data_IF_455072055494
#
_entry.id   IF_455072055494
#
_cell.length_a   1.000
_cell.length_b   1.000
_cell.length_c   1.000
_cell.angle_alpha   90.00
_cell.angle_beta   90.00
_cell.angle_gamma   90.00
#
_symmetry.space_group_name_H-M   'P 1'
#
loop_
_entity.id
_entity.type
_entity.pdbx_description
1 polymer ?
#
# COMPACT_ATOMS: atom_id res chain seq x y z
N UNK A 1 11.69 27.01 -32.92
CA UNK A 1 11.07 25.34 -32.28
C UNK A 1 12.35 24.89 -32.26
N UNK A 2 12.51 24.82 -30.84
CA UNK A 2 13.50 23.66 -30.39
C UNK A 2 13.09 22.05 -30.10
N UNK A 3 13.39 20.91 -31.23
CA UNK A 3 13.35 19.44 -30.75
C UNK A 3 13.92 18.94 -30.13
N UNK A 4 14.36 19.81 -28.30
CA UNK A 4 14.73 18.96 -27.27
C UNK A 4 13.77 17.69 -27.03
N UNK A 5 14.29 16.31 -27.28
CA UNK A 5 13.67 14.82 -26.90
C UNK A 5 13.74 15.20 -25.34
N UNK A 6 12.68 16.20 -24.72
CA UNK A 6 12.39 16.28 -23.05
C UNK A 6 11.58 14.83 -22.83
N UNK A 7 12.59 13.61 -22.62
CA UNK A 7 12.34 12.71 -22.31
C UNK A 7 10.62 12.93 -21.11
N UNK A 8 9.71 12.09 -21.30
CA UNK A 8 9.22 12.15 -20.20
C UNK A 8 8.89 12.22 -18.88
N UNK A 9 9.44 13.14 -17.60
CA UNK A 9 9.85 12.57 -16.37
C UNK A 9 9.25 11.49 -15.52
N UNK A 10 7.89 12.00 -15.87
CA UNK A 10 6.85 10.44 -14.97
C UNK A 10 7.27 9.23 -15.66
N UNK A 11 8.15 8.77 -16.73
CA UNK A 11 8.61 7.61 -17.25
C UNK A 11 9.40 6.93 -16.04
N UNK A 12 10.05 7.64 -14.60
CA UNK A 12 10.19 7.57 -14.04
C UNK A 12 9.37 6.82 -12.43
N UNK A 13 8.25 7.13 -12.92
CA UNK A 13 7.34 6.47 -11.74
C UNK A 13 7.11 4.76 -11.83
N UNK A 14 6.60 4.31 -12.78
CA UNK A 14 6.87 2.62 -13.29
C UNK A 14 8.36 2.64 -13.04
N UNK A 15 9.33 3.03 -13.27
CA UNK A 15 10.96 2.28 -12.94
C UNK A 15 10.70 2.30 -11.62
N UNK A 16 10.41 3.44 -10.41
CA UNK A 16 10.49 3.17 -9.34
C UNK A 16 10.00 1.96 -8.19
N UNK A 17 9.22 1.38 -8.85
CA UNK A 17 8.35 0.42 -8.96
C UNK A 17 8.97 -0.70 -8.68
N UNK A 18 9.98 -0.71 -9.94
CA UNK A 18 11.23 -2.36 -9.67
C UNK A 18 12.16 -1.89 -8.95
N UNK A 19 12.46 -0.64 -8.23
CA UNK A 19 13.76 -0.39 -7.83
C UNK A 19 13.20 0.21 -6.37
N UNK A 20 11.95 -0.21 -6.26
CA UNK A 20 11.24 0.40 -4.38
C UNK A 20 12.14 0.27 -3.43
N UNK A 21 12.41 -0.78 -3.53
CA UNK A 21 12.63 -1.60 -2.49
C UNK A 21 14.84 -2.06 -2.19
N UNK A 22 15.29 -1.72 -3.46
CA UNK A 22 16.68 -1.69 -3.54
C UNK A 22 17.54 -0.73 -2.59
N UNK A 23 17.99 -1.41 -1.65
CA UNK A 23 19.27 -0.57 -0.66
C UNK A 23 20.09 0.07 -1.59
N UNK A 24 20.09 1.14 -1.29
CA UNK A 24 20.90 2.18 -1.88
C UNK A 24 22.70 2.26 -1.01
N UNK A 25 22.11 2.55 0.17
CA UNK A 25 23.03 2.74 1.36
C UNK A 25 22.53 2.70 2.52
N UNK A 26 22.60 2.61 4.27
CA UNK A 26 22.31 2.74 5.05
C UNK A 26 22.55 3.76 5.88
N UNK A 27 21.97 4.59 6.76
CA UNK A 27 22.01 5.82 7.76
C UNK A 27 22.14 4.67 9.00
N UNK A 28 22.85 4.65 9.83
CA UNK A 28 23.24 4.15 10.72
C UNK A 28 22.94 2.55 10.80
N UNK A 29 22.21 1.96 11.88
CA UNK A 29 21.98 0.55 11.77
C UNK A 29 20.01 0.19 11.11
N UNK A 30 19.17 1.41 11.45
CA UNK A 30 18.12 1.24 11.07
C UNK A 30 17.38 2.25 9.88
N UNK A 31 18.02 2.78 9.30
CA UNK A 31 18.01 3.80 8.64
C UNK A 31 18.38 3.00 6.71
N UNK A 32 17.54 2.92 6.14
CA UNK A 32 17.45 2.18 4.71
C UNK A 32 17.62 3.34 3.68
N UNK A 33 18.41 3.83 3.14
CA UNK A 33 18.05 4.98 1.88
C UNK A 33 17.91 3.96 0.56
N UNK A 34 16.95 4.28 0.24
CA UNK A 34 16.84 3.69 -1.19
C UNK A 34 16.07 5.43 -2.28
N UNK A 35 15.90 4.70 -3.28
CA UNK A 35 15.57 5.92 -4.56
C UNK A 35 14.50 6.63 -4.00
N UNK A 36 13.72 5.76 -3.21
CA UNK A 36 12.71 6.65 -2.68
C UNK A 36 12.79 7.27 -1.37
N UNK A 37 14.02 7.53 -1.00
CA UNK A 37 14.01 8.56 0.23
C UNK A 37 14.13 9.97 -0.49
N UNK A 38 14.35 9.98 -1.37
CA UNK A 38 14.75 11.06 -2.41
C UNK A 38 13.27 11.30 -3.07
N UNK A 39 11.81 11.25 -2.72
CA UNK A 39 10.59 11.12 -3.45
C UNK A 39 10.72 12.65 -3.59
N UNK A 40 10.73 13.70 -1.95
CA UNK A 40 10.02 14.56 -2.57
C UNK A 40 11.13 15.73 -3.35
N UNK A 41 12.35 15.34 -3.30
CA UNK A 41 13.53 15.54 -4.56
C UNK A 41 12.67 15.29 -6.14
N UNK A 42 12.61 14.26 -6.01
CA UNK A 42 11.49 13.43 -7.37
C UNK A 42 10.43 14.13 -7.87
N UNK A 43 9.83 14.46 -6.98
CA UNK A 43 8.51 15.90 -6.98
C UNK A 43 8.79 16.65 -7.58
N UNK A 44 9.64 17.25 -7.56
CA UNK A 44 10.39 18.55 -8.02
C UNK A 44 10.11 18.95 -9.41
N UNK A 45 10.60 17.64 -10.32
CA UNK A 45 10.86 16.89 -11.88
C UNK A 45 9.04 17.45 -12.69
N UNK A 46 8.09 17.16 -11.29
CA UNK A 46 6.64 17.04 -12.03
C UNK A 46 6.13 18.29 -11.63
N UNK A 47 5.77 19.00 -10.47
CA UNK A 47 5.65 20.08 -9.79
C UNK A 47 5.33 20.89 -11.06
N UNK A 48 4.30 21.86 -11.36
CA UNK A 48 3.85 22.90 -12.02
C UNK A 48 3.71 24.28 -11.40
N UNK A 49 2.97 24.02 -9.91
CA UNK A 49 2.39 24.99 -8.86
C UNK A 49 2.44 24.60 -7.91
N UNK A 50 2.61 25.05 -6.47
CA UNK A 50 2.90 25.13 -5.40
C UNK A 50 1.30 26.07 -4.32
N UNK A 51 0.56 25.14 -3.69
CA UNK A 51 -0.06 26.33 -3.00
C UNK A 51 0.66 25.81 -1.86
N UNK A 52 0.70 26.95 -1.28
CA UNK A 52 1.81 27.39 -0.23
C UNK A 52 0.03 27.61 0.96
N UNK A 53 -1.01 27.74 0.52
CA UNK A 53 -1.92 27.83 1.54
C UNK A 53 -1.98 26.12 2.31
N UNK A 54 -2.22 25.62 1.26
CA UNK A 54 -2.27 23.96 1.18
C UNK A 54 -1.22 22.97 2.10
N UNK A 55 -0.22 23.65 1.97
CA UNK A 55 1.53 22.77 2.50
C UNK A 55 1.45 23.30 3.57
N UNK A 56 1.08 24.77 4.17
CA UNK A 56 1.64 25.09 5.30
C UNK A 56 0.05 24.57 6.36
N UNK A 57 -0.82 24.12 5.60
CA UNK A 57 -1.87 23.38 6.56
C UNK A 57 -1.50 22.28 7.14
N UNK A 58 -1.25 21.56 6.17
CA UNK A 58 -0.82 20.05 5.86
C UNK A 58 0.81 19.64 6.88
N UNK A 59 1.39 21.05 6.70
CA UNK A 59 2.60 20.76 7.68
C UNK A 59 2.32 21.06 9.07
N UNK A 60 1.29 22.20 9.36
CA UNK A 60 1.11 22.68 10.32
C UNK A 60 0.45 21.15 11.35
N UNK A 61 -0.43 20.77 10.10
CA UNK A 61 -0.86 18.81 10.85
C UNK A 61 0.01 18.22 11.46
N UNK A 62 0.95 18.31 10.50
CA UNK A 62 1.91 17.25 10.59
C UNK A 62 2.93 17.51 12.34
N UNK A 63 3.23 19.00 12.01
CA UNK A 63 3.79 19.30 13.39
C UNK A 63 3.13 19.40 14.86
N UNK A 64 1.46 19.57 14.54
CA UNK A 64 0.63 19.49 15.50
C UNK A 64 0.96 17.74 16.15
N UNK A 65 0.95 16.68 15.16
CA UNK A 65 0.55 15.23 15.84
C UNK A 65 2.03 15.20 16.60
N UNK A 66 3.25 15.85 15.92
CA UNK A 66 4.08 15.46 16.26
C UNK A 66 4.80 16.18 17.42
N UNK A 67 4.10 16.87 17.90
CA UNK A 67 4.07 17.48 19.16
C UNK A 67 2.87 16.92 19.68
N UNK A 68 1.85 16.39 19.51
CA UNK A 68 1.00 15.54 20.31
C UNK A 68 1.53 14.25 20.76
N UNK A 69 2.38 13.78 19.89
CA UNK A 69 3.23 12.57 20.08
C UNK A 69 4.70 12.41 21.12
N UNK A 70 4.93 13.94 20.88
CA UNK A 70 5.76 14.12 22.02
C UNK A 70 5.48 14.92 23.54
N UNK A 71 4.64 15.27 23.53
CA UNK A 71 3.97 15.30 24.69
C UNK A 71 3.54 14.35 25.21
N UNK A 72 2.43 13.79 25.04
CA UNK A 72 1.97 12.60 25.47
C UNK A 72 1.79 11.32 25.45
N UNK A 73 3.15 11.01 24.26
CA UNK A 73 3.59 9.94 24.07
C UNK A 73 4.47 9.26 25.65
N UNK A 74 4.39 8.16 25.79
CA UNK A 74 5.40 7.74 26.69
C UNK A 74 6.66 7.20 26.19
N UNK A 75 7.74 7.25 26.77
CA UNK A 75 8.87 7.00 26.04
C UNK A 75 9.74 5.88 26.55
N UNK A 76 9.88 4.82 26.05
CA UNK A 76 10.25 3.33 26.61
C UNK A 76 11.46 2.66 25.72
N UNK A 77 12.03 3.60 24.30
CA UNK A 77 13.44 4.05 24.49
C UNK A 77 13.97 4.99 23.68
N UNK A 78 14.20 6.14 24.25
CA UNK A 78 14.30 7.44 23.47
C UNK A 78 15.78 7.64 22.50
N UNK A 79 16.08 6.17 22.30
CA UNK A 79 17.41 6.02 20.95
C UNK A 79 16.41 6.26 19.90
N UNK A 80 16.23 5.48 19.65
CA UNK A 80 14.82 5.55 18.41
C UNK A 80 14.16 6.78 17.74
N UNK A 81 13.72 7.65 19.09
CA UNK A 81 13.02 8.38 18.97
C UNK A 81 12.91 9.85 17.56
N UNK A 82 14.24 9.88 17.35
CA UNK A 82 14.77 10.52 16.30
C UNK A 82 14.73 10.15 14.72
N UNK A 83 14.25 9.10 14.88
CA UNK A 83 15.10 7.94 13.57
C UNK A 83 13.18 8.20 13.10
N UNK A 84 12.29 7.34 14.16
CA UNK A 84 11.04 7.32 13.79
C UNK A 84 9.95 8.88 13.55
N UNK A 85 10.74 9.72 14.34
CA UNK A 85 9.87 10.83 14.28
C UNK A 85 10.12 11.87 12.80
N UNK A 86 11.52 11.28 12.48
CA UNK A 86 11.72 11.98 10.83
C UNK A 86 11.36 11.00 9.66
N UNK A 87 10.87 9.79 9.82
CA UNK A 87 9.90 8.80 9.26
C UNK A 87 8.51 9.03 9.17
N UNK A 88 7.78 9.56 10.01
CA UNK A 88 6.87 10.32 10.02
C UNK A 88 7.05 11.57 9.54
N UNK A 89 7.62 12.59 10.01
CA UNK A 89 7.80 13.73 8.79
C UNK A 89 8.15 13.91 7.36
N UNK A 90 8.48 12.96 7.42
CA UNK A 90 8.79 12.16 5.76
C UNK A 90 7.77 11.99 5.21
N UNK A 91 6.87 11.22 5.85
CA UNK A 91 5.73 10.81 4.78
C UNK A 91 4.39 12.28 5.19
N UNK A 92 4.61 12.63 5.86
CA UNK A 92 3.90 14.18 6.12
C UNK A 92 4.10 14.82 4.86
N UNK A 93 5.29 15.15 4.72
CA UNK A 93 6.04 16.20 3.78
C UNK A 93 5.37 15.24 2.41
N UNK A 94 5.51 13.90 1.75
CA UNK A 94 5.00 13.51 0.88
C UNK A 94 3.78 13.90 0.40
N UNK A 95 2.75 13.61 1.37
CA UNK A 95 1.69 13.66 1.68
C UNK A 95 0.91 15.10 1.28
N UNK A 96 1.41 15.87 1.98
CA UNK A 96 1.58 17.36 1.60
C UNK A 96 1.87 18.09 0.46
N UNK A 97 2.94 17.55 -0.17
CA UNK A 97 3.51 17.93 -1.29
C UNK A 97 2.41 17.52 -2.30
N UNK A 98 1.83 15.81 -2.06
CA UNK A 98 1.20 15.73 -2.98
C UNK A 98 -0.17 15.93 -3.20
N UNK A 99 -1.21 16.58 -1.93
CA UNK A 99 -1.85 17.27 -2.03
C UNK A 99 -1.80 18.80 -2.53
N UNK A 100 -0.89 19.62 -2.19
CA UNK A 100 -0.54 20.95 -2.15
C UNK A 100 -0.40 21.04 -3.53
N UNK A 101 0.56 20.28 -4.43
CA UNK A 101 1.00 20.45 -5.62
C UNK A 101 -0.04 20.60 -6.60
N UNK A 102 0.33 20.95 -7.97
CA UNK A 102 -0.44 20.92 -8.60
C UNK A 102 0.58 20.41 -9.87
N UNK A 103 0.92 19.05 -10.95
CA UNK A 103 1.42 19.01 -11.68
C UNK A 103 1.40 19.18 -12.80
N UNK A 104 2.57 19.17 -13.53
CA UNK A 104 2.72 19.18 -15.21
C UNK A 104 1.82 18.13 -15.97
N UNK A 105 0.73 18.51 -16.69
CA UNK A 105 0.23 17.92 -17.63
C UNK A 105 1.06 16.79 -18.20
N UNK A 106 0.55 15.53 -18.24
CA UNK A 106 0.88 14.59 -19.35
C UNK A 106 0.72 14.68 -20.73
N UNK A 107 1.53 14.89 -21.84
CA UNK A 107 0.96 14.96 -23.14
C UNK A 107 0.49 13.71 -23.70
N UNK A 108 -0.38 13.79 -24.57
CA UNK A 108 -1.43 12.49 -25.62
C UNK A 108 0.25 11.53 -25.79
N UNK A 109 0.76 12.16 -26.58
CA UNK A 109 1.97 11.41 -26.81
C UNK A 109 2.50 10.19 -25.78
N UNK A 110 2.72 10.84 -24.70
CA UNK A 110 3.43 10.27 -23.71
C UNK A 110 2.80 9.28 -22.61
N UNK A 111 1.39 9.34 -22.48
CA UNK A 111 0.08 8.75 -22.31
C UNK A 111 0.69 7.32 -22.66
N UNK A 112 0.93 6.74 -24.23
CA UNK A 112 0.93 5.65 -24.46
C UNK A 112 2.35 4.96 -24.05
N UNK A 113 3.45 5.78 -24.43
CA UNK A 113 4.96 5.32 -23.65
C UNK A 113 4.48 5.15 -22.12
N UNK A 114 4.11 5.97 -21.23
CA UNK A 114 3.90 5.61 -19.73
C UNK A 114 3.03 4.59 -19.55
N UNK A 115 1.82 4.12 -20.46
CA UNK A 115 1.10 3.38 -19.68
C UNK A 115 1.83 1.54 -19.99
N UNK A 116 2.85 1.98 -21.56
CA UNK A 116 3.66 0.52 -21.98
C UNK A 116 4.75 0.25 -21.08
N UNK A 117 5.16 1.32 -20.01
CA UNK A 117 6.18 1.42 -19.37
C UNK A 117 5.43 0.55 -18.36
N UNK A 118 4.35 1.22 -17.98
CA UNK A 118 3.62 0.56 -16.55
C UNK A 118 3.56 -1.44 -16.47
N UNK A 119 2.85 -1.56 -18.16
CA UNK A 119 2.59 -2.52 -18.33
C UNK A 119 3.81 -3.43 -18.37
N UNK A 120 5.04 -3.35 -18.53
CA UNK A 120 6.20 -4.17 -18.59
C UNK A 120 6.70 -4.08 -17.40
N UNK A 121 6.51 -2.99 -16.08
CA UNK A 121 6.88 -3.31 -15.42
C UNK A 121 6.38 -4.60 -14.60
N UNK A 122 4.54 -4.61 -14.47
CA UNK A 122 3.98 -5.51 -14.23
C UNK A 122 4.57 -6.90 -14.52
N UNK A 123 4.15 -6.91 -16.07
CA UNK A 123 4.74 -8.01 -16.80
C UNK A 123 6.61 -8.75 -16.16
N UNK A 124 7.03 -7.69 -15.90
CA UNK A 124 8.55 -8.07 -15.32
C UNK A 124 8.68 -8.47 -13.88
N UNK A 125 7.59 -7.74 -13.08
CA UNK A 125 7.04 -8.64 -11.59
C UNK A 125 6.28 -9.35 -11.89
N UNK A 126 5.78 -10.01 -12.24
CA UNK A 126 4.93 -11.05 -12.44
C UNK A 126 6.06 -12.04 -13.06
N UNK A 127 6.22 -12.17 -13.88
CA UNK A 127 6.91 -13.32 -14.27
C UNK A 127 8.21 -13.16 -13.51
N UNK A 128 9.03 -12.11 -12.62
CA UNK A 128 9.96 -12.92 -11.59
C UNK A 128 9.07 -13.90 -10.45
N UNK A 129 7.62 -13.33 -9.98
CA UNK A 129 7.03 -13.93 -9.43
C UNK A 129 6.13 -15.09 -9.48
N UNK A 130 6.41 -15.66 -10.66
CA UNK A 130 6.01 -16.67 -11.11
C UNK A 130 6.79 -17.88 -11.36
N UNK A 131 8.45 -17.23 -11.92
CA UNK A 131 10.02 -17.82 -11.63
C UNK A 131 10.13 -18.41 -10.42
N UNK A 132 9.97 -17.67 -9.06
CA UNK A 132 10.42 -17.78 -7.70
C UNK A 132 9.50 -18.88 -7.29
N UNK A 133 7.78 -18.61 -7.43
CA UNK A 133 6.84 -19.55 -7.28
C UNK A 133 7.69 -21.28 -7.80
N UNK A 134 7.44 -21.01 -9.39
CA UNK A 134 7.84 -22.55 -10.06
C UNK A 134 9.10 -23.19 -9.68
N UNK A 135 10.19 -22.19 -9.37
CA UNK A 135 11.25 -22.73 -8.38
C UNK A 135 11.01 -23.66 -7.31
N UNK A 136 9.93 -22.99 -6.29
CA UNK A 136 9.41 -23.38 -4.94
C UNK A 136 9.24 -24.18 -5.53
N UNK A 137 8.01 -24.49 -6.10
CA UNK A 137 7.23 -25.87 -6.37
C UNK A 137 7.90 -26.85 -7.14
N UNK A 138 8.83 -26.61 -7.85
CA UNK A 138 10.18 -27.69 -8.29
C UNK A 138 10.64 -28.39 -7.71
N UNK A 139 11.81 -27.55 -7.32
CA UNK A 139 12.62 -28.06 -6.72
C UNK A 139 12.73 -27.76 -4.95
N UNK A 140 11.89 -27.18 -4.37
CA UNK A 140 11.60 -26.77 -2.71
C UNK A 140 12.25 -25.61 -2.28
N UNK A 141 13.44 -25.20 -3.39
CA UNK A 141 14.43 -24.11 -3.14
C UNK A 141 14.06 -22.70 -3.40
N UNK A 142 14.93 -21.62 -2.56
CA UNK A 142 14.69 -20.20 -2.95
C UNK A 142 15.18 -19.77 -3.29
N UNK A 143 16.58 -20.05 -4.20
CA UNK A 143 17.87 -19.27 -4.25
C UNK A 143 18.04 -18.55 -5.01
N UNK A 144 16.58 -17.96 -5.81
CA UNK A 144 16.46 -16.70 -7.05
C UNK A 144 15.92 -15.85 -5.71
N UNK A 145 14.95 -15.97 -5.28
CA UNK A 145 14.47 -15.08 -3.56
C UNK A 145 15.78 -15.06 -2.83
N UNK A 146 16.76 -15.53 -2.56
CA UNK A 146 18.01 -15.29 -2.22
C UNK A 146 18.94 -13.99 -2.65
N UNK A 147 19.10 -14.70 -3.70
CA UNK A 147 20.01 -13.53 -4.32
C UNK A 147 19.54 -12.65 -4.99
N UNK A 148 17.95 -12.32 -5.06
CA UNK A 148 17.88 -10.46 -5.07
C UNK A 148 17.86 -10.35 -3.40
N UNK A 149 16.86 -10.75 -2.59
CA UNK A 149 16.94 -9.99 -1.18
C UNK A 149 18.23 -9.76 -0.71
N UNK A 150 19.39 -10.28 -1.15
CA UNK A 150 20.68 -9.17 -0.84
C UNK A 150 21.02 -7.98 -1.98
N UNK A 151 20.02 -7.32 -2.39
CA UNK A 151 20.17 -6.05 -3.01
C UNK A 151 19.26 -5.25 -2.24
N UNK A 152 17.61 -6.07 -1.83
CA UNK A 152 16.71 -5.61 -1.24
C UNK A 152 17.38 -4.93 0.99
N UNK A 153 16.21 -3.97 1.20
CA UNK A 153 16.46 -3.09 2.17
C UNK A 153 16.15 -3.93 3.40
N UNK A 154 15.48 -5.23 3.40
CA UNK A 154 15.03 -5.82 4.56
C UNK A 154 15.48 -7.48 4.26
N UNK A 155 15.86 -8.02 4.82
CA UNK A 155 16.41 -9.32 4.47
C UNK A 155 14.87 -10.04 4.53
N UNK A 156 14.82 -11.36 3.39
CA UNK A 156 13.94 -12.04 3.22
C UNK A 156 13.75 -13.11 4.32
N UNK A 157 14.76 -13.45 5.25
CA UNK A 157 14.73 -14.37 6.17
C UNK A 157 13.27 -14.69 6.65
N UNK A 158 12.28 -14.19 6.58
CA UNK A 158 11.01 -14.66 7.28
C UNK A 158 10.21 -15.62 6.43
N UNK A 159 10.42 -14.75 4.51
CA UNK A 159 10.07 -16.07 3.78
C UNK A 159 10.83 -17.35 3.25
N UNK A 160 11.75 -16.99 3.43
CA UNK A 160 12.75 -17.97 3.17
C UNK A 160 12.86 -19.18 4.41
N UNK A 161 12.60 -18.92 5.67
CA UNK A 161 12.05 -19.89 6.48
C UNK A 161 10.51 -20.39 6.35
N UNK A 162 10.42 -19.21 6.05
CA UNK A 162 8.12 -20.54 5.60
C UNK A 162 8.76 -20.77 4.22
N UNK A 163 9.16 -20.91 3.38
CA UNK A 163 9.70 -21.84 1.97
C UNK A 163 10.39 -22.94 2.62
N UNK A 164 11.22 -23.27 3.96
CA UNK A 164 11.69 -24.49 4.09
C UNK A 164 10.93 -24.91 4.69
N UNK A 165 10.31 -24.44 5.23
CA UNK A 165 9.16 -25.51 6.23
C UNK A 165 8.21 -25.88 4.84
N UNK A 166 8.07 -25.35 3.55
CA UNK A 166 6.78 -26.08 2.71
C UNK A 166 6.03 -25.06 2.65
N UNK A 167 6.08 -23.70 2.70
CA UNK A 167 5.40 -22.40 2.19
C UNK A 167 5.59 -21.99 1.01
N UNK A 168 4.74 -21.81 -0.06
CA UNK A 168 4.11 -21.25 -1.39
C UNK A 168 4.03 -20.12 -1.02
N UNK A 169 4.74 -19.06 -0.76
CA UNK A 169 4.65 -17.33 -0.98
C UNK A 169 6.28 -16.98 -1.96
N UNK A 170 5.61 -15.91 -2.56
CA UNK A 170 6.56 -15.29 -3.23
C UNK A 170 6.60 -13.80 -2.97
N UNK A 171 7.58 -12.70 -3.02
CA UNK A 171 7.73 -11.72 -3.08
C UNK A 171 8.37 -10.67 -4.07
N UNK A 172 9.17 -11.49 -5.34
CA UNK A 172 9.56 -10.62 -6.09
C UNK A 172 10.83 -9.90 -6.22
N UNK A 173 10.83 -8.51 -6.29
CA UNK A 173 11.25 -7.30 -5.67
C UNK A 173 11.19 -6.71 -4.42
N UNK A 174 10.20 -6.95 -3.81
CA UNK A 174 10.42 -6.66 -2.39
C UNK A 174 10.42 -7.78 -1.31
N UNK A 175 9.84 -7.03 -0.22
CA UNK A 175 10.33 -7.18 1.58
C UNK A 175 9.67 -8.32 1.95
N UNK A 176 8.26 -8.06 1.52
CA UNK A 176 7.36 -8.98 2.04
C UNK A 176 6.02 -9.29 1.21
N UNK A 177 5.42 -10.64 1.24
CA UNK A 177 4.22 -10.61 0.05
C UNK A 177 3.59 -9.55 0.15
N UNK A 178 2.89 -9.25 1.44
CA UNK A 178 1.96 -8.07 1.64
C UNK A 178 2.14 -6.93 1.00
N UNK A 179 3.56 -6.75 1.33
CA UNK A 179 4.21 -4.87 0.27
C UNK A 179 4.16 -5.09 -0.86
N UNK A 180 4.40 -6.32 -1.72
CA UNK A 180 4.54 -6.62 -2.86
C UNK A 180 2.78 -6.62 -4.08
N UNK A 181 1.66 -7.59 -2.98
CA UNK A 181 0.57 -7.05 -3.12
C UNK A 181 0.11 -5.61 -3.20
N UNK A 182 0.58 -5.33 -2.19
CA UNK A 182 0.44 -3.27 -2.12
C UNK A 182 0.70 -3.25 -2.96
N UNK A 183 2.23 -2.97 -3.74
CA UNK A 183 2.68 -2.55 -4.80
C UNK A 183 1.85 -2.68 -6.19
N UNK A 184 1.55 -3.86 -6.11
CA UNK A 184 0.81 -4.67 -7.88
C UNK A 184 -0.46 -3.78 -7.55
N UNK A 185 -1.18 -3.59 -6.22
CA UNK A 185 -2.74 -2.70 -6.28
C UNK A 185 -2.36 -1.58 -6.85
N UNK A 186 -1.12 -0.91 -6.18
CA UNK A 186 -0.83 0.34 -6.76
C UNK A 186 -0.59 0.96 -8.09
N UNK A 187 0.15 -0.22 -8.61
CA UNK A 187 0.45 0.15 -10.07
C UNK A 187 -1.25 -0.06 -10.86
N UNK A 188 -1.64 -0.90 -10.34
CA UNK A 188 -3.16 -1.61 -10.95
C UNK A 188 -3.62 0.33 -10.85
N UNK A 189 -3.95 0.81 -9.80
CA UNK A 189 -4.93 2.33 -9.58
C UNK A 189 -3.94 2.66 -10.92
N UNK A 190 -2.67 3.16 -10.66
CA UNK A 190 -2.01 3.58 -11.37
C UNK A 190 -2.46 3.71 -12.89
N UNK A 191 -2.54 2.34 -13.33
CA UNK A 191 -3.04 2.52 -14.82
C UNK A 191 -4.64 2.58 -14.75
N UNK A 192 -5.32 2.40 -13.98
CA UNK A 192 -6.73 2.40 -14.07
C UNK A 192 -6.77 4.61 -13.85
N UNK A 193 -6.23 5.20 -13.48
CA UNK A 193 -5.88 6.64 -14.01
C UNK A 193 -6.34 7.52 -14.97
N UNK A 194 -5.91 6.15 -16.10
CA UNK A 194 -5.97 6.47 -17.95
C UNK A 194 -6.93 5.99 -18.44
N UNK A 195 -8.06 5.72 -17.17
CA UNK A 195 -9.67 5.80 -18.15
C UNK A 195 -9.42 4.58 -18.98
N UNK A 196 -9.03 3.75 -19.32
CA UNK A 196 -8.69 2.77 -20.33
C UNK A 196 -9.32 1.46 -19.45
N UNK A 197 -9.65 0.47 -20.25
CA UNK A 197 -9.85 -0.46 -20.46
C UNK A 197 -8.87 -1.89 -20.30
N UNK A 198 -8.27 -2.57 -19.33
CA UNK A 198 -6.81 -3.27 -19.55
C UNK A 198 -7.09 -4.97 -18.93
N UNK A 199 -7.82 -5.61 -19.60
CA UNK A 199 -8.60 -7.17 -19.11
C UNK A 199 -7.40 -8.49 -18.63
N UNK A 200 -6.42 -7.49 -19.79
CA UNK A 200 -5.08 -8.80 -19.84
C UNK A 200 -4.26 -8.52 -18.67
N UNK A 201 -3.87 -7.24 -18.46
CA UNK A 201 -3.17 -6.80 -16.75
C UNK A 201 -3.64 -6.73 -15.82
N UNK A 202 -5.50 -6.52 -15.71
CA UNK A 202 -6.05 -6.94 -14.47
C UNK A 202 -6.39 -8.18 -14.07
N UNK A 203 -6.09 -9.09 -14.94
CA UNK A 203 -5.81 -10.66 -14.86
C UNK A 203 -4.08 -11.24 -14.34
N UNK A 204 -3.44 -10.37 -14.99
CA UNK A 204 -1.78 -10.33 -14.67
C UNK A 204 -1.89 -9.51 -13.21
N UNK A 205 -2.05 -8.83 -12.58
CA UNK A 205 -2.30 -7.90 -11.50
C UNK A 205 -2.64 -9.32 -10.22
N UNK A 206 -4.07 -9.54 -10.48
CA UNK A 206 -4.44 -10.76 -10.08
C UNK A 206 -3.58 -11.94 -9.78
N UNK A 207 -3.07 -12.28 -10.89
CA UNK A 207 -2.27 -13.65 -10.88
C UNK A 207 -1.09 -13.18 -10.05
N UNK A 208 -0.54 -12.08 -9.82
CA UNK A 208 1.01 -11.77 -8.81
C UNK A 208 0.31 -11.72 -8.10
N UNK A 209 -0.94 -11.00 -7.82
CA UNK A 209 -1.53 -11.12 -6.19
C UNK A 209 -1.44 -12.96 -5.69
N UNK A 210 -2.34 -13.20 -6.21
CA UNK A 210 -2.41 -14.83 -5.76
C UNK A 210 -0.83 -15.40 -5.51
N UNK A 211 -0.36 -15.17 -6.53
CA UNK A 211 0.76 -15.73 -6.31
C UNK A 211 1.92 -15.42 -4.69
N UNK A 212 1.51 -14.32 -4.88
CA UNK A 212 2.07 -13.50 -3.51
C UNK A 212 1.54 -14.41 -2.23
N UNK A 213 0.66 -15.42 -2.43
CA UNK A 213 -0.03 -15.81 -1.14
C UNK A 213 -0.67 -14.77 -0.07
N UNK A 214 -0.92 -13.73 -0.63
CA UNK A 214 -1.28 -12.24 0.41
C UNK A 214 -2.82 -12.20 0.77
N UNK A 215 -3.10 -12.62 2.00
CA UNK A 215 -4.58 -12.36 2.44
C UNK A 215 -5.06 -10.91 2.11
N UNK A 216 -4.22 -10.03 2.71
CA UNK A 216 -4.89 -8.77 2.28
C UNK A 216 -4.92 -8.26 1.12
N UNK A 217 -4.05 -8.54 0.01
CA UNK A 217 -3.92 -8.45 -1.42
C UNK A 217 -5.08 -9.12 -1.98
N UNK A 218 -5.23 -10.44 -1.95
CA UNK A 218 -6.33 -10.85 -1.99
C UNK A 218 -7.97 -10.14 -1.85
N UNK A 219 -7.93 -10.26 -0.41
CA UNK A 219 -9.16 -8.91 -0.37
C UNK A 219 -9.29 -8.05 -0.75
N UNK A 220 -8.41 -7.28 -1.04
CA UNK A 220 -8.79 -5.86 -1.67
C UNK A 220 -8.88 -5.57 -2.97
N UNK A 221 -8.28 -6.46 -3.55
CA UNK A 221 -8.49 -7.18 -4.98
C UNK A 221 -10.27 -7.54 -4.97
N UNK A 222 -10.32 -8.24 -4.37
CA UNK A 222 -12.02 -8.62 -4.12
C UNK A 222 -12.80 -7.23 -3.92
N UNK A 223 -12.62 -6.41 -2.85
CA UNK A 223 -13.36 -5.24 -3.10
C UNK A 223 -13.52 -4.44 -3.66
N UNK A 224 -12.19 -3.85 -4.27
CA UNK A 224 -11.93 -3.05 -5.42
C UNK A 224 -12.74 -3.62 -6.60
N UNK A 225 -12.91 -4.73 -7.64
CA UNK A 225 -13.40 -5.61 -7.99
C UNK A 225 -15.09 -5.31 -8.12
N UNK A 226 -15.35 -5.76 -6.59
CA UNK A 226 -17.05 -5.61 -6.49
C UNK A 226 -17.33 -3.94 -6.29
N UNK A 227 -16.79 -3.38 -5.64
CA UNK A 227 -16.97 -2.07 -5.88
C UNK A 227 -16.88 -1.49 -7.73
N UNK A 228 -15.84 -2.09 -8.68
CA UNK A 228 -16.00 -1.44 -9.55
C UNK A 228 -17.17 -2.39 -10.01
N UNK A 229 -17.86 -3.01 -10.11
CA UNK A 229 -18.92 -3.97 -10.65
C UNK A 229 -20.12 -3.13 -10.34
N UNK A 230 -20.22 -2.60 -9.37
CA UNK A 230 -21.27 -1.90 -8.39
C UNK A 230 -21.69 -0.67 -8.88
N UNK A 231 -20.33 0.08 -9.50
CA UNK A 231 -20.83 1.15 -10.26
C UNK A 231 -21.31 0.95 -11.48
N UNK A 232 -20.70 -0.23 -11.84
CA UNK A 232 -20.74 0.06 -13.66
C UNK A 232 -22.03 -0.75 -13.72
N UNK A 233 -22.78 -1.72 -12.60
CA UNK A 233 -23.84 -2.30 -13.26
C UNK A 233 -24.82 -2.05 -11.85
N UNK A 234 -24.82 -1.29 -10.52
CA UNK A 234 -25.93 -1.13 -10.29
C UNK A 234 -26.99 -0.11 -10.65
N UNK A 235 -26.62 0.80 -11.55
CA UNK A 235 -27.65 1.72 -12.18
C UNK A 235 -28.38 1.52 -12.97
N UNK A 236 -29.83 1.86 -12.41
CA UNK A 236 -31.24 1.43 -13.05
C UNK A 236 -31.31 1.26 -14.52
N UNK A 237 -30.47 2.03 -15.10
CA UNK A 237 -30.22 2.18 -16.67
C UNK A 237 -29.15 1.72 -17.19
N UNK A 238 -28.00 0.56 -16.74
CA UNK A 238 -27.43 0.08 -16.67
C UNK A 238 -27.53 -1.45 -16.55
N UNK A 239 -28.67 -1.59 -15.52
CA UNK A 239 -28.88 -3.09 -15.13
C UNK A 239 -30.06 -3.70 -16.67
N UNK A 240 -30.74 -3.33 -16.90
CA UNK A 240 -31.64 -3.70 -18.10
C UNK A 240 -31.08 -3.91 -19.73
N UNK A 241 -29.73 -3.21 -19.81
CA UNK A 241 -29.27 -3.04 -20.78
C UNK A 241 -27.45 -4.25 -20.87
N UNK A 242 -27.41 -4.63 -19.42
CA UNK A 242 -25.90 -4.69 -19.27
C UNK A 242 -25.99 -6.06 -18.51
N UNK A 243 -27.64 -6.54 -17.93
CA UNK A 243 -27.89 -7.90 -17.11
C UNK A 243 -26.64 -9.06 -17.70
N UNK A 244 -26.89 -9.41 -18.80
CA UNK A 244 -26.08 -10.58 -18.94
C UNK A 244 -24.70 -11.03 -18.57
N UNK A 245 -24.07 -9.68 -19.16
CA UNK A 245 -22.68 -9.25 -18.92
C UNK A 245 -22.42 -8.89 -17.19
N UNK A 246 -23.07 -8.70 -16.60
CA UNK A 246 -23.47 -8.68 -15.04
C UNK A 246 -23.28 -9.72 -14.62
N UNK A 247 -24.29 -10.89 -15.07
CA UNK A 247 -24.09 -12.32 -14.48
C UNK A 247 -22.69 -12.65 -14.68
N UNK A 248 -22.63 -12.78 -15.89
CA UNK A 248 -21.35 -13.50 -16.32
C UNK A 248 -20.12 -13.06 -15.63
N UNK A 249 -20.03 -11.74 -15.67
CA UNK A 249 -18.78 -11.25 -14.46
C UNK A 249 -18.99 -11.51 -13.19
N UNK A 250 -19.89 -11.70 -12.61
CA UNK A 250 -20.36 -11.86 -11.37
C UNK A 250 -19.95 -13.86 -11.19
N UNK A 251 -20.58 -14.43 -12.09
CA UNK A 251 -20.58 -16.37 -12.09
C UNK A 251 -19.05 -16.29 -12.08
N UNK A 252 -18.00 -15.39 -13.40
CA UNK A 252 -16.60 -16.07 -13.68
C UNK A 252 -16.05 -15.32 -11.86
N UNK A 253 -16.24 -14.41 -11.63
CA UNK A 253 -15.67 -14.10 -9.85
C UNK A 253 -15.70 -15.32 -8.99
N UNK A 254 -16.82 -15.86 -8.78
CA UNK A 254 -17.89 -16.50 -7.59
C UNK A 254 -17.25 -17.70 -8.19
N UNK A 255 -16.76 -18.57 -9.11
CA UNK A 255 -15.77 -19.14 -9.73
C UNK A 255 -14.65 -19.38 -8.85
N UNK A 256 -13.83 -18.14 -8.99
CA UNK A 256 -12.38 -17.66 -8.75
C UNK A 256 -12.46 -17.29 -6.86
N UNK A 257 -13.60 -16.95 -6.33
CA UNK A 257 -13.91 -17.30 -5.39
C UNK A 257 -13.85 -18.54 -4.28
N UNK A 258 -15.07 -19.65 -4.78
CA UNK A 258 -14.63 -21.13 -4.66
C UNK A 258 -13.21 -21.21 -4.49
N UNK A 259 -12.40 -21.47 -5.65
CA UNK A 259 -11.09 -21.60 -5.32
C UNK A 259 -9.98 -20.76 -4.29
N UNK A 260 -10.27 -20.02 -4.32
CA UNK A 260 -9.62 -18.68 -3.10
C UNK A 260 -10.10 -19.56 -1.85
N UNK A 261 -11.53 -19.83 -1.62
CA UNK A 261 -12.23 -20.12 -0.22
C UNK A 261 -11.35 -20.70 0.53
N UNK A 262 -11.00 -22.05 0.12
CA UNK A 262 -10.27 -22.64 1.24
C UNK A 262 -8.80 -22.30 1.91
N UNK A 263 -8.20 -21.21 1.38
CA UNK A 263 -7.31 -20.20 1.48
C UNK A 263 -7.87 -19.32 2.65
N UNK A 264 -8.95 -18.56 1.97
CA UNK A 264 -9.58 -17.45 2.47
C UNK A 264 -9.80 -18.77 4.51
N UNK A 265 -10.89 -19.45 3.97
CA UNK A 265 -11.52 -20.11 5.36
C UNK A 265 -10.17 -21.03 6.53
N UNK A 266 -9.56 -21.30 5.90
CA UNK A 266 -8.24 -21.55 6.86
C UNK A 266 -7.47 -20.39 7.90
N UNK A 267 -7.02 -18.94 6.70
CA UNK A 267 -7.05 -17.58 6.98
C UNK A 267 -7.65 -17.18 8.24
N UNK A 268 -9.38 -16.90 8.44
CA UNK A 268 -10.11 -16.70 9.20
C UNK A 268 -10.25 -17.62 10.31
N UNK A 269 -10.25 -19.16 10.31
CA UNK A 269 -10.06 -19.89 11.05
C UNK A 269 -8.46 -19.50 12.37
N UNK A 270 -7.54 -19.03 11.59
CA UNK A 270 -6.11 -18.79 12.05
C UNK A 270 -6.90 -17.71 12.80
N UNK A 271 -7.74 -16.92 12.89
CA UNK A 271 -7.67 -15.62 13.92
C UNK A 271 -8.02 -16.20 15.52
N UNK A 272 -8.42 -17.30 15.67
CA UNK A 272 -8.86 -17.29 17.11
C UNK A 272 -7.56 -17.99 17.88
N UNK A 273 -6.36 -18.36 16.86
CA UNK A 273 -5.45 -19.30 17.42
C UNK A 273 -4.27 -18.53 17.81
N UNK A 274 -3.99 -18.23 18.98
CA UNK A 274 -2.53 -17.63 19.15
C UNK A 274 -1.71 -18.04 18.55
N UNK A 275 -0.59 -17.04 19.00
CA UNK A 275 0.65 -17.51 17.94
C UNK A 275 0.60 -17.64 16.30
N UNK A 276 -0.73 -17.67 16.23
CA UNK A 276 -0.97 -17.87 14.55
C UNK A 276 -0.81 -16.10 14.16
N UNK A 277 -0.34 -16.50 12.79
CA UNK A 277 0.14 -15.09 11.79
C UNK A 277 -1.43 -14.42 12.00
N UNK A 278 -2.24 -14.12 11.95
CA UNK A 278 -3.67 -13.41 11.78
C UNK A 278 -4.03 -13.13 12.56
N UNK A 279 -3.98 -13.83 14.00
CA UNK A 279 -3.88 -13.66 15.28
C UNK A 279 -3.03 -11.99 15.93
N UNK A 280 -1.69 -12.78 15.59
CA UNK A 280 -1.15 -11.66 15.29
C UNK A 280 -1.07 -9.83 14.73
N UNK A 281 -1.89 -10.34 13.39
CA UNK A 281 -2.27 -9.25 12.97
C UNK A 281 -3.61 -8.07 13.22
N UNK A 282 -4.61 -9.21 13.63
CA UNK A 282 -5.47 -8.79 13.75
C UNK A 282 -6.62 -8.23 14.98
N UNK A 283 -5.88 -9.65 16.28
CA UNK A 283 -6.57 -9.88 17.53
C UNK A 283 -5.39 -9.54 18.25
N UNK A 284 -4.43 -10.14 18.06
CA UNK A 284 -3.41 -9.83 19.47
C UNK A 284 -3.24 -8.41 19.50
N UNK A 285 -2.98 -7.25 18.68
CA UNK A 285 -3.24 -5.84 19.04
C UNK A 285 -4.45 -5.03 19.31
N UNK A 286 -5.02 -5.73 19.42
CA UNK A 286 -6.56 -5.38 19.64
C UNK A 286 -6.63 -4.69 21.42
N UNK A 287 -5.95 -5.49 22.07
CA UNK A 287 -5.25 -5.14 23.53
C UNK A 287 -4.32 -3.62 23.65
N UNK A 288 -3.65 -3.73 22.83
CA UNK A 288 -2.92 -2.52 22.39
C UNK A 288 -3.72 -1.40 22.50
N UNK A 289 -4.40 -1.89 20.88
CA UNK A 289 -5.61 0.14 20.50
C UNK A 289 -6.37 0.20 21.86
N UNK A 290 -6.60 -1.01 22.60
CA UNK A 290 -7.54 -1.07 23.59
C UNK A 290 -7.09 -0.25 24.95
N UNK A 291 -5.83 -0.37 25.43
CA UNK A 291 -5.04 0.21 26.33
C UNK A 291 -4.53 2.08 25.87
N UNK A 292 -4.37 2.18 24.50
CA UNK A 292 -4.21 3.01 24.36
C UNK A 292 -5.36 4.36 23.65
N UNK A 293 -6.74 3.83 23.71
CA UNK A 293 -7.73 4.40 23.82
C UNK A 293 -8.83 4.83 25.53
N UNK A 294 -8.28 3.88 26.39
CA UNK A 294 -8.71 3.92 27.60
C UNK A 294 -7.43 4.62 28.70
N UNK A 295 -6.09 4.71 28.04
CA UNK A 295 -5.38 5.24 29.62
C UNK A 295 -4.81 6.57 28.95
N UNK A 296 -4.31 7.37 29.58
CA UNK A 296 -3.82 8.73 28.95
C UNK A 296 -2.68 8.42 28.89
N UNK A 297 -2.05 7.27 29.47
CA UNK A 297 -0.78 7.28 28.91
C UNK A 297 -0.49 6.27 28.09
N UNK A 298 -1.72 5.55 27.78
CA UNK A 298 -1.65 4.68 26.73
C UNK A 298 -0.89 5.23 24.94
N UNK A 299 -0.93 6.29 24.90
CA UNK A 299 0.25 7.02 23.56
C UNK A 299 1.85 6.39 23.98
N UNK A 300 2.01 5.64 22.90
CA UNK A 300 3.88 5.50 22.25
C UNK A 300 4.21 6.36 21.88
N UNK A 301 4.97 7.11 22.42
CA UNK A 301 6.18 7.54 21.57
C UNK A 301 6.61 7.07 20.64
N UNK A 302 6.90 7.98 19.78
CA UNK A 302 8.10 7.38 18.35
C UNK A 302 9.44 7.02 18.90
N UNK A 303 9.46 5.63 18.16
CA UNK A 303 10.98 4.58 18.47
C UNK A 303 10.12 4.00 19.91
N UNK A 304 9.49 3.57 20.74
CA UNK A 304 9.41 2.80 21.62
C UNK A 304 7.72 1.95 21.26
N UNK A 305 7.82 1.81 20.05
CA UNK A 305 7.03 0.80 19.83
C UNK A 305 7.43 -0.83 20.20
N UNK A 306 8.83 -1.04 19.83
CA UNK A 306 9.30 -2.13 19.94
C UNK A 306 9.07 -3.08 21.60
N UNK A 307 9.45 -2.12 22.18
CA UNK A 307 9.45 -2.00 23.97
C UNK A 307 7.83 -2.41 24.59
N UNK A 308 7.04 -1.45 23.59
CA UNK A 308 5.17 -1.50 23.91
C UNK A 308 5.05 -2.52 23.72
N UNK A 309 5.24 -3.15 22.24
CA UNK A 309 4.70 -4.30 21.91
C UNK A 309 5.23 -5.27 22.94
N UNK A 310 5.98 -5.85 23.03
CA UNK A 310 7.15 -6.64 23.90
C UNK A 310 5.92 -6.68 25.24
N UNK A 311 5.99 -5.43 25.95
CA UNK A 311 5.28 -5.37 27.31
C UNK A 311 3.81 -6.30 27.45
N UNK A 312 3.36 -6.38 25.85
CA UNK A 312 1.94 -7.27 25.71
C UNK A 312 2.47 -8.63 25.65
N UNK A 313 3.50 -9.15 25.31
CA UNK A 313 3.54 -10.64 25.45
C UNK A 313 2.93 -11.35 24.39
N UNK A 314 2.77 -10.58 23.09
CA UNK A 314 1.53 -11.21 22.22
C UNK A 314 2.82 -11.81 21.44
N UNK A 315 2.78 -13.44 20.90
CA UNK A 315 3.52 -14.09 20.13
C UNK A 315 3.12 -13.99 18.43
N UNK A 316 3.85 -14.12 17.90
CA UNK A 316 4.49 -14.60 16.73
C UNK A 316 4.99 -15.85 16.20
N UNK A 317 4.40 -16.80 15.66
CA UNK A 317 4.58 -18.10 15.99
C UNK A 317 5.49 -18.80 17.17
N UNK A 318 6.63 -18.86 17.29
CA UNK A 318 7.45 -19.29 18.58
C UNK A 318 8.10 -17.78 18.96
N UNK A 319 8.04 -16.75 18.62
CA UNK A 319 8.76 -15.73 19.55
C UNK A 319 7.68 -14.90 19.93
N UNK A 320 7.99 -13.82 20.64
CA UNK A 320 7.26 -12.96 21.00
C UNK A 320 7.68 -11.61 20.30
N UNK A 321 6.27 -11.01 19.62
CA UNK A 321 6.50 -10.32 19.05
C UNK A 321 7.01 -8.96 18.72
N UNK A 322 7.55 -8.32 18.00
CA UNK A 322 8.13 -6.72 17.97
C UNK A 322 7.83 -5.75 17.09
N UNK A 323 6.53 -5.76 16.33
CA UNK A 323 6.23 -4.99 15.48
C UNK A 323 4.49 -5.06 15.42
N UNK A 324 3.96 -4.11 14.88
CA UNK A 324 2.44 -4.16 14.39
C UNK A 324 2.25 -4.25 12.67
N UNK A 325 2.21 -5.60 12.98
CA UNK A 325 1.40 -5.47 11.07
C UNK A 325 0.44 -4.97 10.61
N UNK A 326 -0.21 -3.73 11.20
CA UNK A 326 -1.29 -3.40 10.51
C UNK A 326 -1.04 -1.60 10.82
N UNK A 327 -1.05 -0.67 9.66
CA UNK A 327 -0.73 0.81 10.06
C UNK A 327 -2.12 1.39 10.98
N UNK A 328 -3.48 0.95 10.74
CA UNK A 328 -4.31 1.55 11.02
C UNK A 328 -4.21 1.50 12.95
N UNK A 329 -3.76 0.28 13.55
CA UNK A 329 -3.65 0.23 14.86
C UNK A 329 -2.34 1.04 15.29
N UNK A 330 -1.28 0.92 13.96
CA UNK A 330 -0.05 1.48 14.74
C UNK A 330 -0.32 3.15 15.05
N UNK A 331 -1.06 3.61 13.92
CA UNK A 331 -1.82 4.83 14.11
C UNK A 331 -2.45 5.62 15.40
N UNK A 332 -3.77 4.06 15.91
CA UNK A 332 -4.57 4.78 17.07
C UNK A 332 -3.33 4.51 18.22
N UNK A 333 -1.96 3.49 18.30
CA UNK A 333 -1.40 3.55 19.07
C UNK A 333 -0.16 5.02 19.63
N UNK A 334 0.08 5.38 17.82
CA UNK A 334 0.85 6.74 18.22
C UNK A 334 -0.23 8.03 18.65
N UNK A 335 -1.67 8.11 18.11
CA UNK A 335 -2.67 9.50 18.42
C UNK A 335 -3.48 8.82 18.94
N UNK A 336 -3.88 8.04 19.66
CA UNK A 336 -5.14 7.69 19.81
C UNK A 336 -6.26 8.09 19.82
N UNK A 337 -7.14 8.45 20.26
CA UNK A 337 -8.75 9.03 19.70
C UNK A 337 -8.37 9.99 18.57
N UNK A 338 -7.88 10.76 18.21
CA UNK A 338 -6.90 11.53 17.21
C UNK A 338 -7.06 10.50 16.07
N UNK A 339 -6.42 9.30 15.98
CA UNK A 339 -6.72 8.24 15.19
C UNK A 339 -7.93 8.13 14.40
N UNK A 340 -8.70 7.61 16.02
CA UNK A 340 -10.47 7.06 15.12
C UNK A 340 -10.77 8.16 14.45
N UNK A 341 -10.94 9.67 14.76
CA UNK A 341 -11.74 10.29 14.76
C UNK A 341 -11.32 11.05 13.42
N UNK A 342 -10.15 11.21 12.87
CA UNK A 342 -9.51 11.40 11.32
C UNK A 342 -10.01 10.17 10.57
N UNK A 343 -10.08 8.67 10.93
CA UNK A 343 -9.89 7.64 10.26
C UNK A 343 -11.78 7.88 9.77
N UNK A 344 -12.23 7.94 10.84
CA UNK A 344 -13.86 8.46 10.63
C UNK A 344 -14.61 9.38 9.66
N UNK A 345 -13.42 10.40 9.69
CA UNK A 345 -13.80 11.64 9.13
C UNK A 345 -13.56 10.77 7.63
N UNK A 346 -11.89 10.69 7.37
CA UNK A 346 -11.93 10.53 5.86
C UNK A 346 -12.82 9.39 5.30
N UNK A 347 -13.14 8.22 6.32
CA UNK A 347 -14.20 7.20 5.63
C UNK A 347 -15.44 7.41 5.40
N UNK A 348 -15.60 8.78 5.96
CA UNK A 348 -17.14 9.64 5.70
C UNK A 348 -17.09 10.39 4.43
N UNK A 349 -15.77 11.20 3.88
CA UNK A 349 -15.74 11.88 2.62
C UNK A 349 -15.47 10.21 1.29
N UNK A 350 -15.03 9.43 1.95
CA UNK A 350 -15.37 8.51 0.84
C UNK A 350 -16.40 7.91 0.40
N UNK A 351 -17.21 7.39 1.57
CA UNK A 351 -18.95 7.18 2.05
C UNK A 351 -19.48 8.11 0.81
N UNK A 352 -19.41 9.95 0.89
CA UNK A 352 -20.49 10.50 0.46
C UNK A 352 -19.47 11.02 -1.10
N UNK A 353 -18.76 10.33 -1.65
CA UNK A 353 -17.75 9.98 -3.27
C UNK A 353 -18.36 9.14 -3.56
N UNK A 354 -18.80 7.85 -2.65
CA UNK A 354 -19.35 6.80 -3.86
C UNK A 354 -20.67 6.86 -3.75
N UNK A 355 -21.67 7.55 -3.09
CA UNK A 355 -22.93 7.56 -3.50
C UNK A 355 -23.11 8.47 -4.78
N UNK A 356 -22.18 9.51 -5.51
CA UNK A 356 -22.20 10.27 -6.58
C UNK A 356 -21.32 9.45 -7.81
N UNK A 357 -20.99 7.73 -7.44
CA UNK A 357 -19.98 7.25 -8.05
C UNK A 357 -21.06 6.18 -8.98
N UNK A 358 -22.16 5.62 -8.56
CA UNK A 358 -23.03 4.64 -9.46
C UNK A 358 -23.36 5.21 -10.95
N UNK A 359 -23.01 4.82 -11.64
CA UNK A 359 -22.98 4.83 -13.39
C UNK A 359 -21.99 5.88 -13.26
N UNK A 360 -21.17 6.71 -12.98
CA UNK A 360 -20.25 7.10 -13.22
C UNK A 360 -19.00 7.39 -12.64
N UNK A 361 -18.05 6.30 -12.07
CA UNK A 361 -16.99 6.44 -11.02
C UNK A 361 -15.77 6.95 -12.36
N UNK A 362 -15.68 8.12 -12.92
CA UNK A 362 -14.72 8.37 -13.70
C UNK A 362 -13.02 7.87 -12.62
N UNK A 363 -12.68 7.36 -13.61
CA UNK A 363 -10.76 7.22 -13.27
C UNK A 363 -10.58 6.33 -11.82
N UNK A 364 -11.99 5.55 -11.69
CA UNK A 364 -11.76 4.65 -10.11
C UNK A 364 -11.43 5.73 -9.07
N UNK A 365 -12.09 7.11 -9.09
CA UNK A 365 -12.21 7.95 -8.20
C UNK A 365 -12.34 7.30 -6.59
N UNK A 366 -13.52 6.67 -6.44
CA UNK A 366 -13.78 6.13 -4.83
C UNK A 366 -12.65 4.97 -4.35
N UNK A 367 -12.40 3.98 -5.89
CA UNK A 367 -10.90 2.95 -5.12
C UNK A 367 -10.05 3.80 -5.01
N UNK A 368 -9.48 4.43 -5.68
CA UNK A 368 -8.51 5.44 -5.29
C UNK A 368 -8.52 6.10 -4.11
N UNK A 369 -9.54 6.47 -3.64
CA UNK A 369 -9.54 6.98 -2.25
C UNK A 369 -9.68 6.13 -1.34
N UNK A 370 -10.42 5.11 -1.26
CA UNK A 370 -10.44 3.94 -0.26
C UNK A 370 -9.18 2.96 -0.65
N UNK A 371 -8.31 3.33 -1.60
CA UNK A 371 -6.88 2.97 -1.22
C UNK A 371 -5.82 3.20 -0.12
N UNK A 372 -6.32 4.43 0.04
CA UNK A 372 -5.05 5.12 1.54
C UNK A 372 -5.83 4.37 2.80
N UNK A 373 -7.16 4.58 3.07
CA UNK A 373 -7.22 3.73 4.58
C UNK A 373 -7.21 1.92 4.20
N UNK A 374 -7.25 1.50 3.24
CA UNK A 374 -7.24 -0.22 2.92
C UNK A 374 -5.83 -0.84 3.45
N UNK A 375 -4.53 0.36 2.57
CA UNK A 375 -3.39 0.03 2.32
C UNK A 375 -2.92 0.00 3.86
N UNK A 376 -3.46 0.36 4.94
CA UNK A 376 -3.39 0.53 6.06
C UNK A 376 -3.13 -0.86 7.02
N UNK A 377 -3.86 -1.64 5.98
CA UNK A 377 -4.12 -3.21 6.80
C UNK A 377 -2.91 -3.59 5.89
N UNK A 378 -1.88 -3.36 5.48
CA UNK A 378 -1.07 -4.17 4.52
C UNK A 378 0.02 -4.61 5.06
N UNK A 379 0.42 -3.61 6.07
CA UNK A 379 2.08 -3.45 6.73
C UNK A 379 1.88 -2.71 7.79
N UNK A 380 2.87 -2.85 9.26
CA UNK A 380 3.27 -1.65 9.74
C UNK A 380 4.10 -0.78 9.30
N UNK A 381 4.74 -1.12 8.48
CA UNK A 381 6.07 0.18 7.89
C UNK A 381 5.11 1.01 7.50
N UNK A 382 4.23 2.01 7.57
CA UNK A 382 3.75 2.91 6.90
C UNK A 382 4.24 4.02 7.50
N UNK A 383 5.00 4.29 8.21
CA UNK A 383 6.23 5.47 7.59
C UNK A 383 7.22 5.31 6.66
N UNK A 384 7.35 4.29 6.16
CA UNK A 384 8.61 3.92 5.24
C UNK A 384 8.11 5.12 4.16
N UNK A 385 9.20 5.28 3.45
CA UNK A 385 9.39 6.18 2.28
C UNK A 385 8.59 5.14 1.16
N UNK A 386 8.89 3.94 1.04
CA UNK A 386 8.94 3.15 0.21
C UNK A 386 7.26 2.72 -0.18
N UNK A 387 6.64 2.70 1.52
CA UNK A 387 4.79 2.72 1.87
C UNK A 387 4.34 3.86 0.68
N UNK A 388 5.18 5.20 1.26
CA UNK A 388 4.69 6.84 0.76
C UNK A 388 4.56 6.90 -0.43
N UNK A 389 5.70 6.12 -1.48
CA UNK A 389 5.46 6.37 -2.48
C UNK A 389 4.39 5.51 -3.42
N UNK A 390 4.24 4.08 -3.00
CA UNK A 390 3.15 3.46 -3.18
C UNK A 390 1.10 3.81 -3.13
N UNK A 391 1.39 4.97 -2.02
CA UNK A 391 0.29 5.32 -1.78
C UNK A 391 -0.05 6.73 -2.82
N UNK A 392 1.26 7.47 -2.88
CA UNK A 392 0.90 8.82 -3.73
C UNK A 392 1.05 8.95 -4.93
N UNK A 393 1.53 7.97 -5.17
CA UNK A 393 1.97 7.41 -7.33
C UNK A 393 0.99 7.62 -7.92
N UNK A 394 -0.57 6.25 -7.68
CA UNK A 394 -1.90 6.75 -7.96
C UNK A 394 -2.16 8.16 -7.95
N UNK A 395 -2.40 9.32 -7.26
CA UNK A 395 -2.64 10.51 -6.79
C UNK A 395 -2.27 11.56 -7.92
N UNK A 396 -0.83 11.20 -7.68
CA UNK A 396 0.24 11.97 -8.87
C UNK A 396 -0.54 11.95 -10.24
N UNK A 397 -0.67 10.63 -10.73
CA UNK A 397 -0.88 10.15 -11.86
C UNK A 397 -2.41 10.81 -12.52
N UNK A 398 -3.50 10.48 -11.07
CA UNK A 398 -4.41 11.62 -11.50
C UNK A 398 -4.82 12.89 -11.70
N UNK A 399 -3.61 13.41 -11.05
CA UNK A 399 -3.87 14.59 -11.05
C UNK A 399 -2.72 15.20 -12.27
N UNK A 400 -1.51 14.59 -12.78
CA UNK A 400 -1.19 14.48 -14.24
C UNK A 400 -1.57 14.46 -15.11
N UNK A 401 -2.62 13.96 -14.98
CA UNK A 401 -3.56 13.58 -16.43
C UNK A 401 -4.52 14.37 -16.92
N UNK A 402 -4.23 15.36 -15.44
CA UNK A 402 -5.70 16.54 -15.97
C UNK A 402 -7.34 16.38 -16.12
N UNK A 403 -7.52 15.16 -16.02
CA UNK A 403 -9.12 14.21 -16.13
C UNK A 403 -9.78 15.23 -15.49
N UNK A 404 -9.61 16.74 -15.48
CA UNK A 404 -11.00 17.49 -14.77
C UNK A 404 -12.47 17.56 -16.11
N UNK A 405 -13.10 17.44 -15.55
CA UNK A 405 -14.77 17.09 -16.43
C UNK A 405 -14.75 18.30 -17.73
N UNK A 406 -14.57 17.81 -18.89
CA UNK A 406 -14.84 18.39 -20.28
C UNK A 406 -16.70 17.81 -19.46
#
# INVERSE_FOLDING_TARGET
MSRSIRICSYLLLPFIYLVVNVKLASLGESFPITIVTFLPAILFLYIERISVKKLMIALGIGAGLTAFNYIFGQSLDASKYVTSTLLFVYIVLIMAMTWSCRFKTISQRNHRKLLRLFYGVVGIIVMLAAAEMAQIILTGGSSLIEKISKFLIYSNSYVLNFISFGGKRTTALYFEPAFFALALISIWLSIKQFGIKTPKTDGMILLGIVLSGSFSGVMTFILFYLLEWAFQYLNKNAIKKKLPLAIISLSVFLVGLIFAFPYIATRLGDLGTEGSSSYYRIIGPLAMVGHSLTNIDGVVRFGSLYEYVASFGIFNGADVGKTVDNGLYLLIIYFSWLAVLLTIWYMWKVIKMMRTAFGNNENYRVQLWLFTPVSLFFTGSIFSPEYAFLIVCPFILRKALNITNT
#
